data_IF_789239357739
#
_entry.id   IF_789239357739
#
_cell.length_a   1.000
_cell.length_b   1.000
_cell.length_c   1.000
_cell.angle_alpha   90.00
_cell.angle_beta   90.00
_cell.angle_gamma   90.00
#
_symmetry.space_group_name_H-M   'P 1'
#
loop_
_entity.id
_entity.type
_entity.pdbx_description
1 polymer ?
#
# COMPACT_ATOMS: atom_id res chain seq x y z
N UNK A 1 55.49 37.45 -8.06
CA UNK A 1 54.22 36.41 -7.91
C UNK A 1 53.23 37.13 -8.13
N UNK A 2 52.94 37.78 -9.07
CA UNK A 2 50.94 38.30 -9.07
C UNK A 2 50.06 36.82 -9.16
N UNK A 3 49.51 37.04 -8.36
CA UNK A 3 48.25 35.84 -8.26
C UNK A 3 47.23 36.65 -8.81
N UNK A 4 46.70 36.45 -10.17
CA UNK A 4 45.31 36.66 -11.04
C UNK A 4 44.01 35.97 -10.14
N UNK A 5 43.43 37.02 -9.62
CA UNK A 5 42.09 36.13 -9.37
C UNK A 5 41.17 35.99 -10.80
N UNK A 6 41.28 35.07 -11.18
CA UNK A 6 39.71 35.00 -12.08
C UNK A 6 38.24 35.45 -11.46
N UNK A 7 37.40 36.45 -11.40
CA UNK A 7 36.35 36.80 -10.86
C UNK A 7 35.21 36.18 -11.71
N UNK A 8 34.56 34.87 -12.21
CA UNK A 8 33.57 34.32 -12.99
C UNK A 8 32.46 35.49 -12.57
N UNK A 9 31.91 36.57 -13.73
CA UNK A 9 30.92 37.06 -13.89
C UNK A 9 30.00 36.40 -14.56
N UNK A 10 29.04 35.61 -13.87
CA UNK A 10 27.98 34.68 -14.59
C UNK A 10 26.53 35.90 -14.95
N UNK A 11 26.40 36.19 -15.79
CA UNK A 11 25.31 37.41 -16.43
C UNK A 11 24.17 36.00 -16.39
N UNK A 12 23.28 35.34 -15.49
CA UNK A 12 22.07 34.92 -16.35
C UNK A 12 21.02 35.86 -16.48
N UNK A 13 20.27 36.18 -17.62
CA UNK A 13 19.70 36.96 -18.16
C UNK A 13 18.28 36.38 -17.33
N UNK A 14 17.53 37.66 -17.09
CA UNK A 14 16.46 37.38 -16.25
C UNK A 14 15.03 37.25 -17.35
N UNK A 15 15.06 36.37 -18.14
CA UNK A 15 13.55 36.03 -18.81
C UNK A 15 13.46 34.54 -18.20
N UNK A 16 12.00 35.24 -17.39
CA UNK A 16 11.01 34.07 -16.64
C UNK A 16 10.37 33.61 -17.51
N UNK A 17 11.03 32.52 -18.47
CA UNK A 17 10.37 31.74 -19.35
C UNK A 17 9.57 30.53 -17.95
N UNK A 18 8.31 30.32 -18.13
CA UNK A 18 7.72 29.19 -17.14
C UNK A 18 7.76 28.57 -17.95
N UNK A 19 8.69 27.39 -17.58
CA UNK A 19 8.67 25.87 -18.53
C UNK A 19 7.85 25.46 -18.30
N UNK A 20 7.03 25.20 -19.35
CA UNK A 20 5.59 24.57 -19.72
C UNK A 20 5.87 22.82 -19.15
N UNK A 21 6.53 21.89 -18.85
CA UNK A 21 7.07 21.12 -18.36
C UNK A 21 7.76 21.16 -17.14
N UNK A 22 7.70 20.84 -16.28
CA UNK A 22 8.59 20.35 -15.20
C UNK A 22 9.53 19.22 -15.50
N UNK A 23 11.05 19.59 -15.32
CA UNK A 23 12.42 19.09 -15.12
C UNK A 23 12.48 18.11 -13.73
N UNK A 24 11.87 18.12 -12.75
CA UNK A 24 11.71 17.10 -11.75
C UNK A 24 11.30 16.07 -12.00
N UNK A 25 11.97 15.45 -11.71
CA UNK A 25 11.07 13.65 -11.89
C UNK A 25 11.55 13.18 -10.19
N UNK A 26 10.37 13.29 -9.46
CA UNK A 26 10.46 12.55 -8.28
C UNK A 26 9.87 11.73 -7.51
N UNK A 27 8.88 10.54 -8.53
CA UNK A 27 8.44 9.79 -8.91
C UNK A 27 8.61 8.24 -8.01
N UNK A 28 9.99 8.36 -8.38
CA UNK A 28 11.20 7.58 -8.05
C UNK A 28 11.49 7.17 -6.34
N UNK A 29 11.05 8.72 -5.71
CA UNK A 29 11.74 8.89 -4.02
C UNK A 29 10.20 9.23 -3.74
N UNK A 30 8.79 8.06 -4.28
CA UNK A 30 7.76 8.21 -3.54
C UNK A 30 7.98 6.93 -2.88
N UNK A 31 8.11 6.78 -1.15
CA UNK A 31 7.93 5.57 -0.40
C UNK A 31 6.77 4.78 -0.79
N UNK A 32 5.76 5.33 -1.07
CA UNK A 32 4.72 4.30 -1.57
C UNK A 32 5.09 3.00 -2.14
N UNK A 33 6.01 3.46 -3.36
CA UNK A 33 6.79 2.42 -4.22
C UNK A 33 8.08 1.65 -3.58
N UNK A 34 8.11 1.29 -2.17
CA UNK A 34 9.42 0.29 -2.01
C UNK A 34 8.93 0.15 -0.71
N UNK A 35 7.44 0.24 -0.35
CA UNK A 35 7.34 -0.82 0.64
C UNK A 35 6.46 -2.02 0.46
N UNK A 36 6.55 -2.69 -0.71
CA UNK A 36 6.14 -4.13 -1.42
C UNK A 36 4.42 -3.70 -1.71
N UNK A 37 3.45 -4.76 -0.84
CA UNK A 37 2.54 -5.02 -0.97
C UNK A 37 1.54 -4.40 0.45
N UNK A 38 2.14 -3.38 1.15
CA UNK A 38 1.73 -3.13 2.74
C UNK A 38 1.73 -1.85 2.25
N UNK A 39 1.57 -1.41 1.65
CA UNK A 39 1.49 0.34 1.68
C UNK A 39 0.15 0.73 1.21
N UNK A 40 -0.48 1.69 0.93
CA UNK A 40 -1.47 2.56 0.33
C UNK A 40 -1.60 2.12 -1.38
N UNK A 41 -2.87 2.19 -1.62
CA UNK A 41 -2.52 2.58 -3.54
C UNK A 41 -1.72 3.09 -4.16
N UNK A 42 -1.01 2.99 -5.15
CA UNK A 42 0.02 4.08 -5.54
C UNK A 42 -0.37 3.62 -7.33
N UNK A 43 -0.64 4.44 -8.09
CA UNK A 43 -0.47 4.18 -9.58
C UNK A 43 0.94 3.75 -10.10
N UNK A 44 0.76 2.64 -11.29
CA UNK A 44 2.01 2.05 -11.68
C UNK A 44 2.74 3.25 -12.89
N UNK A 45 3.59 3.28 -12.78
CA UNK A 45 4.23 4.14 -13.11
C UNK A 45 4.31 3.84 -14.84
N UNK A 46 4.17 5.03 -15.28
CA UNK A 46 3.49 5.17 -16.98
C UNK A 46 4.63 5.23 -18.05
N UNK A 47 4.77 4.39 -18.46
CA UNK A 47 5.40 4.39 -20.10
C UNK A 47 5.06 5.58 -21.10
N UNK A 48 3.60 6.70 -20.81
CA UNK A 48 3.75 7.34 -21.26
C UNK A 48 2.49 6.76 -22.64
N UNK A 49 1.78 6.01 -22.00
CA UNK A 49 0.78 5.77 -22.97
C UNK A 49 -0.42 6.21 -22.78
N UNK A 50 -1.61 7.16 -23.62
CA UNK A 50 -2.47 7.52 -22.75
C UNK A 50 -3.45 6.27 -22.86
N UNK A 51 -4.13 6.31 -21.30
CA UNK A 51 -4.99 5.47 -20.38
C UNK A 51 -6.54 5.29 -21.55
N UNK A 52 -6.46 6.52 -21.78
CA UNK A 52 -8.31 6.33 -23.09
C UNK A 52 -7.76 5.59 -23.83
N UNK A 53 -9.60 5.36 -24.65
CA UNK A 53 -9.42 4.05 -25.65
C UNK A 53 -9.04 4.93 -26.95
N UNK A 54 -8.25 4.50 -28.05
CA UNK A 54 -7.45 5.25 -29.12
C UNK A 54 -9.04 5.71 -29.92
N UNK A 55 -8.64 7.05 -31.07
CA UNK A 55 -9.70 7.66 -31.30
C UNK A 55 -10.78 6.89 -32.62
N UNK A 56 -11.32 6.93 -32.52
CA UNK A 56 -12.76 5.71 -32.98
C UNK A 56 -12.85 4.75 -32.62
N UNK A 57 -12.25 4.09 -31.39
CA UNK A 57 -13.10 3.58 -30.23
C UNK A 57 -13.74 3.43 -29.12
N UNK A 58 -14.85 2.19 -28.82
CA UNK A 58 -15.09 2.38 -27.31
C UNK A 58 -15.08 1.23 -26.25
N UNK A 59 -14.33 0.84 -25.83
CA UNK A 59 -14.76 0.36 -24.84
C UNK A 59 -16.21 -0.44 -24.59
N UNK A 60 -16.19 -1.94 -24.95
CA UNK A 60 -17.03 -2.57 -25.13
C UNK A 60 -17.96 -3.93 -24.00
N UNK A 61 -16.66 -4.06 -23.08
CA UNK A 61 -16.66 -5.09 -22.04
C UNK A 61 -15.19 -4.28 -21.04
N UNK A 62 -15.85 -4.94 -20.17
CA UNK A 62 -14.29 -4.77 -18.55
C UNK A 62 -14.48 -5.97 -17.42
N UNK A 63 -13.20 -6.29 -17.59
CA UNK A 63 -13.19 -7.27 -16.91
C UNK A 63 -12.13 -7.15 -15.81
N UNK A 64 -12.23 -6.46 -14.61
CA UNK A 64 -11.52 -6.00 -13.65
C UNK A 64 -11.74 -7.17 -12.11
N UNK A 65 -9.83 -7.39 -11.80
CA UNK A 65 -9.61 -8.09 -10.83
C UNK A 65 -9.02 -7.23 -9.69
N UNK A 66 -9.79 -6.38 -8.70
CA UNK A 66 -9.13 -6.45 -7.70
C UNK A 66 -8.67 -6.53 -6.42
N UNK A 67 -7.57 -6.81 -6.20
CA UNK A 67 -7.07 -6.71 -4.60
C UNK A 67 -8.36 -5.92 -3.75
N UNK A 68 -8.38 -6.31 -2.41
CA UNK A 68 -9.05 -5.89 -1.34
C UNK A 68 -8.22 -4.48 -0.88
N UNK A 69 -8.57 -3.33 -0.78
CA UNK A 69 -8.26 -2.47 0.19
C UNK A 69 -6.59 -2.28 0.87
N UNK A 70 -6.25 -1.15 1.54
CA UNK A 70 -5.82 -0.56 3.02
C UNK A 70 -6.53 -1.45 4.18
N UNK A 71 -5.56 -2.52 4.86
CA UNK A 71 -5.99 -2.99 5.83
C UNK A 71 -4.95 -2.95 6.93
N UNK A 72 -5.45 -3.33 8.58
CA UNK A 72 -4.69 -3.63 9.36
C UNK A 72 -3.91 -4.70 9.19
N UNK A 73 -2.84 -4.86 9.98
CA UNK A 73 -2.00 -6.00 9.96
C UNK A 73 -2.67 -7.41 10.61
N UNK A 74 -2.15 -8.60 9.67
CA UNK A 74 -2.59 -10.18 9.83
C UNK A 74 -2.71 -9.99 11.52
N UNK A 75 -3.55 -10.83 11.93
CA UNK A 75 -3.72 -11.46 13.34
C UNK A 75 -2.12 -12.52 13.46
N UNK A 76 -1.46 -12.58 12.78
CA UNK A 76 -0.09 -13.46 12.67
C UNK A 76 1.25 -11.86 12.15
N UNK A 77 0.60 -10.93 11.93
CA UNK A 77 1.34 -10.02 11.71
C UNK A 77 2.19 -8.86 13.30
N UNK A 78 0.47 -8.80 13.70
CA UNK A 78 0.18 -7.44 14.94
C UNK A 78 1.41 -8.06 15.91
N UNK A 79 1.15 -9.39 16.37
CA UNK A 79 2.38 -9.44 17.71
C UNK A 79 3.63 -9.60 17.56
N UNK A 80 4.14 -9.49 16.42
CA UNK A 80 5.36 -9.61 15.90
C UNK A 80 5.69 -7.93 15.79
N UNK A 81 4.83 -7.16 15.60
CA UNK A 81 4.96 -5.56 15.70
C UNK A 81 4.97 -5.11 16.86
N UNK A 82 4.26 -5.55 17.32
CA UNK A 82 4.09 -5.36 18.86
C UNK A 82 5.19 -5.26 20.07
N UNK A 83 5.67 -6.36 19.66
CA UNK A 83 6.98 -7.20 20.31
C UNK A 83 8.48 -5.81 19.46
N UNK A 84 8.51 -5.68 18.51
CA UNK A 84 9.23 -4.67 18.14
C UNK A 84 9.07 -3.69 19.12
N UNK A 85 8.12 -2.70 19.08
CA UNK A 85 7.37 -1.54 19.09
C UNK A 85 7.67 -1.54 21.05
N UNK A 86 7.25 -2.55 21.84
CA UNK A 86 7.74 -2.63 23.31
C UNK A 86 9.15 -1.81 23.28
N UNK A 87 9.96 -2.86 22.76
CA UNK A 87 11.22 -2.12 22.77
C UNK A 87 11.76 -0.74 22.63
N UNK A 88 11.34 -0.92 21.75
CA UNK A 88 10.97 1.01 21.13
C UNK A 88 10.62 1.75 22.03
N UNK A 89 9.21 1.98 22.30
CA UNK A 89 8.35 2.26 23.72
C UNK A 89 9.55 2.43 24.85
N UNK A 90 10.10 1.48 25.31
CA UNK A 90 10.75 1.07 26.67
C UNK A 90 12.09 2.42 26.63
N UNK A 91 12.85 1.85 25.66
CA UNK A 91 14.06 2.86 25.67
C UNK A 91 13.97 4.50 25.26
N UNK A 92 12.77 4.51 24.71
CA UNK A 92 12.14 5.78 24.03
C UNK A 92 11.67 7.01 25.48
N UNK A 93 11.12 6.08 26.77
CA UNK A 93 10.94 6.48 28.07
C UNK A 93 11.66 6.99 28.51
N UNK A 94 13.14 5.44 29.01
CA UNK A 94 14.11 5.58 30.17
C UNK A 94 15.33 6.66 29.26
N UNK A 95 15.62 6.85 27.90
CA UNK A 95 16.26 7.07 27.83
C UNK A 95 15.90 8.46 26.57
N UNK A 96 15.67 9.70 27.04
CA UNK A 96 14.86 10.62 26.44
C UNK A 96 16.28 11.49 25.56
N UNK A 97 16.49 10.44 24.23
CA UNK A 97 17.32 11.71 23.10
C UNK A 97 15.94 12.77 22.49
N UNK A 98 16.34 14.01 22.77
CA UNK A 98 15.32 15.07 21.94
C UNK A 98 15.76 14.83 20.87
N UNK A 99 16.61 14.96 20.03
CA UNK A 99 16.91 15.04 18.44
C UNK A 99 16.88 13.27 18.26
N UNK A 100 16.55 12.70 18.68
CA UNK A 100 16.78 11.28 18.18
C UNK A 100 15.19 10.97 16.82
N UNK A 101 15.56 9.86 16.38
CA UNK A 101 14.25 9.36 15.38
C UNK A 101 13.64 9.55 15.81
N UNK A 102 13.93 8.38 17.20
CA UNK A 102 12.39 8.20 17.91
C UNK A 102 11.72 8.74 19.17
N UNK A 103 12.06 10.26 19.18
CA UNK A 103 11.67 10.71 20.04
C UNK A 103 10.17 11.00 19.82
N UNK A 104 9.49 10.64 18.88
CA UNK A 104 8.04 11.32 18.12
C UNK A 104 7.29 9.61 19.03
N UNK A 105 7.55 8.90 19.72
CA UNK A 105 7.36 7.60 19.94
C UNK A 105 6.74 8.01 21.48
N UNK A 106 6.97 8.89 22.41
CA UNK A 106 6.83 9.78 23.76
C UNK A 106 5.57 9.82 23.88
N UNK A 107 4.63 10.52 22.25
CA UNK A 107 3.29 11.01 22.42
C UNK A 107 3.00 10.39 20.88
N UNK A 108 3.13 9.22 20.60
CA UNK A 108 2.47 8.26 19.20
C UNK A 108 1.80 7.22 20.25
N UNK A 109 0.69 6.71 19.73
CA UNK A 109 -0.24 5.60 19.80
C UNK A 109 0.08 4.74 18.68
N UNK A 110 0.03 3.44 19.69
CA UNK A 110 -0.31 2.18 18.01
C UNK A 110 -1.14 2.67 17.27
N UNK A 111 -1.49 2.28 16.12
CA UNK A 111 -2.60 2.34 14.81
C UNK A 111 -3.77 1.80 15.21
N UNK A 112 -3.25 0.24 15.78
CA UNK A 112 -4.25 -0.69 15.70
C UNK A 112 -4.98 -0.29 16.95
N UNK A 113 -6.37 -0.57 17.13
CA UNK A 113 -7.04 -0.05 18.39
C UNK A 113 -7.04 -0.92 19.23
N UNK A 114 -7.47 -1.93 18.78
CA UNK A 114 -7.00 -3.84 19.68
C UNK A 114 -6.96 -4.57 18.15
N UNK A 115 -6.75 -6.07 18.57
CA UNK A 115 -6.68 -7.25 17.69
C UNK A 115 -7.88 -7.57 17.20
N UNK A 116 -9.05 -6.97 17.41
CA UNK A 116 -10.11 -7.56 16.66
C UNK A 116 -10.12 -6.61 15.00
N UNK A 117 -9.43 -5.71 14.91
CA UNK A 117 -9.19 -4.89 13.80
C UNK A 117 -7.89 -5.65 12.86
N UNK A 118 -7.65 -6.98 13.62
CA UNK A 118 -6.73 -7.54 12.81
C UNK A 118 -6.98 -8.32 10.91
N UNK A 119 -6.47 -8.05 10.32
CA UNK A 119 -7.44 -8.57 8.89
C UNK A 119 -8.21 -7.30 8.49
N UNK A 120 -9.41 -6.53 9.28
CA UNK A 120 -10.03 -5.57 8.72
C UNK A 120 -9.36 -4.33 7.65
N UNK A 121 -10.66 -4.36 7.04
CA UNK A 121 -9.93 -3.10 6.12
C UNK A 121 -9.76 -2.00 6.94
N UNK A 122 -8.86 -0.90 6.51
CA UNK A 122 -8.53 0.53 7.41
C UNK A 122 -10.47 1.25 7.41
N UNK A 123 -10.71 2.41 8.03
CA UNK A 123 -11.90 2.89 7.82
C UNK A 123 -11.19 4.43 7.98
N UNK A 124 -10.23 4.77 9.03
CA UNK A 124 -9.68 6.18 9.23
C UNK A 124 -8.21 6.60 8.15
N UNK A 125 -8.38 8.09 8.31
CA UNK A 125 -7.07 8.68 7.39
C UNK A 125 -7.35 8.79 5.98
N UNK A 126 -6.64 9.26 5.44
CA UNK A 126 -6.74 9.73 3.71
C UNK A 126 -6.44 8.25 3.08
N UNK A 127 -5.50 7.39 3.45
CA UNK A 127 -5.30 6.00 2.89
C UNK A 127 -6.45 4.48 3.16
N UNK A 128 -7.55 5.36 3.92
CA UNK A 128 -8.18 4.25 4.06
C UNK A 128 -9.31 3.41 3.02
N UNK A 129 -8.80 2.22 3.58
CA UNK A 129 -9.21 0.64 2.20
C UNK A 129 -10.70 0.83 2.00
N UNK A 130 -11.72 1.06 2.61
CA UNK A 130 -12.97 1.68 2.36
C UNK A 130 -13.14 2.59 1.35
N UNK A 131 -12.77 3.82 2.43
CA UNK A 131 -12.46 5.30 0.85
C UNK A 131 -11.91 4.76 -0.02
N UNK A 132 -10.96 4.58 -0.40
CA UNK A 132 -9.72 4.14 -1.66
C UNK A 132 -11.18 3.30 -2.71
N UNK A 133 -11.75 2.06 -2.18
CA UNK A 133 -12.35 1.25 -2.65
C UNK A 133 -13.68 2.01 -3.13
N UNK A 134 -14.38 2.53 -2.02
CA UNK A 134 -15.68 3.78 -3.06
C UNK A 134 -15.33 4.64 -3.80
N UNK A 135 -14.28 5.03 -3.83
CA UNK A 135 -13.89 6.26 -5.05
C UNK A 135 -13.15 5.43 -6.51
N UNK A 136 -12.88 4.70 -5.82
CA UNK A 136 -12.30 3.40 -7.34
C UNK A 136 -13.59 2.78 -7.87
N UNK A 137 -14.69 2.46 -7.42
CA UNK A 137 -15.84 2.60 -7.71
C UNK A 137 -16.69 3.41 -8.27
N UNK A 138 -16.13 4.81 -7.51
CA UNK A 138 -16.85 6.32 -8.85
C UNK A 138 -16.39 6.54 -10.07
N UNK A 139 -14.97 5.96 -10.16
CA UNK A 139 -14.22 6.48 -10.96
C UNK A 139 -14.09 5.27 -12.24
N UNK A 140 -14.55 3.74 -11.47
CA UNK A 140 -15.50 2.79 -12.83
C UNK A 140 -16.12 3.22 -13.52
N UNK A 141 -17.24 3.48 -12.26
CA UNK A 141 -18.65 4.10 -13.11
C UNK A 141 -18.73 5.68 -14.57
N UNK A 142 -17.82 6.77 -13.83
CA UNK A 142 -17.72 7.79 -14.72
C UNK A 142 -16.45 7.92 -15.86
N UNK A 143 -16.13 6.14 -15.87
CA UNK A 143 -15.31 5.43 -16.89
C UNK A 143 -16.28 4.46 -17.75
N UNK A 144 -16.54 3.83 -17.35
CA UNK A 144 -17.20 2.58 -17.78
C UNK A 144 -18.83 2.52 -17.78
N UNK A 145 -19.60 4.06 -17.12
CA UNK A 145 -20.78 3.63 -16.80
C UNK A 145 -21.92 3.47 -18.18
N UNK A 146 -21.18 3.96 -19.54
CA UNK A 146 -21.88 3.49 -20.41
C UNK A 146 -22.08 1.98 -20.62
N UNK A 147 -21.52 1.24 -20.14
CA UNK A 147 -21.46 -0.29 -20.20
C UNK A 147 -23.04 -0.66 -19.72
N UNK A 148 -23.35 0.33 -18.87
CA UNK A 148 -24.60 -0.33 -17.94
C UNK A 148 -25.76 0.22 -18.18
N UNK A 149 -27.18 -0.56 -18.48
CA UNK A 149 -28.15 0.06 -19.03
C UNK A 149 -28.94 0.95 -17.68
N UNK A 150 -28.42 0.68 -16.47
CA UNK A 150 -29.29 1.04 -15.48
C UNK A 150 -30.57 0.23 -14.49
N UNK A 151 -30.24 -0.59 -15.68
CA UNK A 151 -31.65 -1.54 -15.49
C UNK A 151 -31.19 -2.78 -14.98
N UNK A 152 -30.24 -3.47 -15.62
CA UNK A 152 -29.46 -4.86 -15.90
C UNK A 152 -29.31 -5.12 -14.04
N UNK A 153 -29.60 -6.35 -13.63
CA UNK A 153 -28.70 -6.58 -12.46
C UNK A 153 -27.62 -7.31 -12.94
N UNK A 154 -26.08 -6.73 -12.04
CA UNK A 154 -24.47 -6.71 -12.49
C UNK A 154 -24.35 -8.25 -11.24
N UNK A 155 -23.97 -9.23 -11.67
CA UNK A 155 -23.35 -10.09 -10.79
C UNK A 155 -21.67 -9.24 -10.06
N UNK A 156 -21.31 -9.23 -9.06
CA UNK A 156 -20.04 -8.84 -8.51
C UNK A 156 -19.38 -10.39 -7.65
N UNK A 157 -18.22 -10.61 -7.43
CA UNK A 157 -17.61 -11.37 -7.23
C UNK A 157 -16.74 -11.05 -6.41
N UNK A 158 -16.76 -11.84 -5.41
CA UNK A 158 -15.78 -11.49 -3.64
C UNK A 158 -15.40 -13.37 -3.90
N UNK A 159 -13.93 -13.30 -3.30
CA UNK A 159 -13.43 -14.31 -2.69
C UNK A 159 -13.78 -14.21 -0.82
N UNK A 160 -14.24 -15.20 -0.03
CA UNK A 160 -14.88 -15.40 0.89
C UNK A 160 -14.13 -14.78 2.54
N UNK A 161 -12.85 -14.07 2.17
CA UNK A 161 -11.98 -13.33 3.51
C UNK A 161 -13.09 -12.32 3.58
N UNK A 162 -13.48 -11.38 4.49
CA UNK A 162 -14.60 -10.24 4.69
C UNK A 162 -13.59 -9.42 4.31
N UNK A 163 -12.77 -8.85 4.58
CA UNK A 163 -11.69 -7.81 4.13
C UNK A 163 -12.32 -7.45 2.57
N UNK A 164 -12.09 -8.83 1.33
CA UNK A 164 -12.02 -8.69 0.59
C UNK A 164 -13.86 -8.92 -0.06
N UNK A 165 -14.86 -9.17 0.87
CA UNK A 165 -16.04 -8.81 0.58
C UNK A 165 -16.19 -7.44 0.99
N UNK A 166 -15.64 -6.67 1.80
CA UNK A 166 -15.83 -5.47 2.59
C UNK A 166 -15.40 -4.10 1.21
N UNK A 167 -14.46 -4.86 0.76
CA UNK A 167 -14.27 -3.96 -0.64
C UNK A 167 -15.11 -4.66 -1.80
N UNK A 168 -15.79 -5.27 -2.02
CA UNK A 168 -16.41 -5.41 -3.25
C UNK A 168 -17.74 -5.29 -2.93
N UNK A 169 -18.30 -4.99 -1.57
CA UNK A 169 -19.08 -4.21 -1.73
C UNK A 169 -19.26 -2.43 -1.80
N UNK A 170 -18.08 -2.50 -1.09
CA UNK A 170 -17.53 -0.37 -1.56
C UNK A 170 -17.44 -0.24 -2.40
N UNK A 171 -17.23 -1.06 -3.66
CA UNK A 171 -16.22 -0.81 -4.62
C UNK A 171 -17.58 -0.81 -5.37
N UNK A 172 -18.71 -1.84 -5.29
CA UNK A 172 -20.83 -1.97 -5.58
C UNK A 172 -21.16 -0.92 -5.39
N UNK A 173 -20.83 -0.25 -4.09
CA UNK A 173 -21.61 0.92 -3.54
C UNK A 173 -21.40 2.21 -4.63
N UNK A 174 -19.85 2.15 -4.65
CA UNK A 174 -19.29 3.50 -5.26
C UNK A 174 -19.84 3.50 -7.06
N UNK A 175 -19.93 2.18 -7.54
CA UNK A 175 -20.26 2.35 -9.19
C UNK A 175 -21.68 2.61 -8.88
N UNK A 176 -22.65 2.18 -8.45
CA UNK A 176 -23.88 1.80 -8.75
C UNK A 176 -24.41 3.18 -8.28
N UNK A 177 -23.84 3.35 -6.89
CA UNK A 177 -24.55 4.53 -6.20
C UNK A 177 -25.75 3.87 -4.94
N UNK A 178 -25.98 3.90 -3.96
CA UNK A 178 -26.22 3.60 -2.51
C UNK A 178 -27.55 3.28 -2.08
N UNK A 179 -28.57 3.49 -3.72
CA UNK A 179 -30.22 3.07 -3.74
C UNK A 179 -30.37 2.06 -4.87
N UNK A 180 -29.23 2.34 -5.98
CA UNK A 180 -29.23 1.14 -6.92
C UNK A 180 -28.10 -0.31 -6.44
N UNK A 181 -27.71 0.54 -5.85
CA UNK A 181 -26.34 -0.67 -5.47
C UNK A 181 -27.59 -1.86 -4.78
N UNK A 182 -28.50 -1.69 -3.86
CA UNK A 182 -29.36 -2.72 -2.95
C UNK A 182 -30.14 -3.42 -3.95
N UNK A 183 -30.67 -3.10 -5.48
CA UNK A 183 -31.37 -3.66 -5.86
C UNK A 183 -30.65 -4.05 -7.34
N UNK A 184 -29.88 -3.70 -7.96
CA UNK A 184 -28.75 -3.99 -9.39
C UNK A 184 -27.60 -4.45 -8.95
N UNK A 185 -26.65 -4.79 -7.70
CA UNK A 185 -25.97 -5.50 -7.65
C UNK A 185 -26.26 -6.71 -6.91
N UNK A 186 -25.35 -7.95 -7.45
CA UNK A 186 -25.65 -9.20 -6.50
C UNK A 186 -24.17 -9.51 -6.34
N UNK A 187 -23.60 -9.46 -5.29
CA UNK A 187 -22.63 -9.99 -4.36
C UNK A 187 -22.49 -11.87 -4.40
N UNK A 188 -21.11 -11.95 -4.97
CA UNK A 188 -21.52 -13.65 -5.73
C UNK A 188 -20.53 -14.15 -4.33
N UNK A 189 -20.30 -14.34 -3.06
CA UNK A 189 -19.06 -14.99 -2.32
C UNK A 189 -18.74 -15.97 -2.86
N UNK A 190 -17.25 -16.20 -3.44
CA UNK A 190 -16.72 -17.47 -3.84
C UNK A 190 -16.03 -18.21 -2.71
N UNK A 191 -15.75 -19.16 -2.38
CA UNK A 191 -15.08 -19.60 -1.23
C UNK A 191 -13.86 -19.76 -1.40
N UNK A 192 -13.19 -19.49 -0.53
CA UNK A 192 -11.35 -19.59 -0.36
C UNK A 192 -11.26 -21.58 0.20
N UNK A 193 -12.09 -22.16 0.17
CA UNK A 193 -11.65 -23.59 0.31
C UNK A 193 -11.30 -24.13 -0.96
N UNK A 194 -9.92 -24.80 -0.94
CA UNK A 194 -9.41 -25.58 -1.76
C UNK A 194 -10.33 -26.79 -2.41
N UNK A 195 -11.52 -27.31 -1.64
CA UNK A 195 -12.93 -28.20 -2.17
C UNK A 195 -13.11 -27.27 -3.29
N UNK A 196 -13.21 -26.42 -3.79
CA UNK A 196 -13.46 -25.09 -5.04
C UNK A 196 -12.66 -25.77 -6.43
N UNK A 197 -11.98 -26.20 -6.26
CA UNK A 197 -10.88 -26.62 -7.43
C UNK A 197 -10.89 -25.36 -7.85
N UNK A 198 -10.94 -25.05 -9.28
CA UNK A 198 -10.44 -24.18 -10.59
C UNK A 198 -11.98 -22.99 -10.24
N UNK A 199 -12.70 -23.36 -9.66
CA UNK A 199 -13.89 -22.52 -9.52
C UNK A 199 -13.76 -21.35 -8.24
N UNK A 200 -12.70 -20.92 -8.17
CA UNK A 200 -11.74 -20.20 -7.18
C UNK A 200 -11.34 -18.75 -7.86
N UNK A 201 -11.21 -17.54 -6.48
CA UNK A 201 -10.83 -16.48 -6.95
C UNK A 201 -9.17 -16.56 -6.23
N UNK A 202 -9.00 -17.26 -5.36
CA UNK A 202 -7.99 -17.74 -4.46
C UNK A 202 -7.44 -18.36 -4.77
N UNK A 203 -7.50 -19.78 -5.42
CA UNK A 203 -6.91 -20.48 -5.44
C UNK A 203 -5.27 -21.21 -5.29
N UNK A 204 -4.71 -21.66 -4.13
CA UNK A 204 -3.59 -22.26 -4.07
C UNK A 204 -3.89 -23.54 -4.51
N UNK A 205 -3.04 -23.51 -6.29
CA UNK A 205 -2.95 -24.93 -6.81
C UNK A 205 -1.00 -25.11 -6.54
N UNK A 206 -0.78 -25.94 -5.20
CA UNK A 206 0.39 -26.08 -5.09
C UNK A 206 0.16 -27.79 -4.84
N UNK A 207 0.47 -28.52 -5.82
CA UNK A 207 1.41 -29.78 -4.96
C UNK A 207 2.51 -29.23 -4.16
N UNK A 208 2.46 -29.72 -3.10
CA UNK A 208 3.74 -28.63 -2.01
C UNK A 208 5.31 -29.26 -3.06
N UNK A 209 5.89 -28.25 -3.87
CA UNK A 209 7.25 -28.37 -4.88
C UNK A 209 8.10 -28.11 -3.57
N UNK A 210 8.67 -29.21 -2.69
CA UNK A 210 9.51 -28.75 -2.19
C UNK A 210 11.31 -28.86 -2.08
N UNK A 211 11.18 -28.63 -3.91
CA UNK A 211 11.95 -27.96 -4.51
C UNK A 211 12.00 -26.71 -4.55
N UNK A 212 11.05 -25.59 -5.07
CA UNK A 212 11.28 -24.74 -4.54
C UNK A 212 11.02 -24.15 -3.67
N UNK A 213 10.29 -24.64 -2.49
CA UNK A 213 10.22 -24.28 -0.79
C UNK A 213 11.85 -24.32 -0.61
N UNK A 214 12.56 -25.30 -0.65
CA UNK A 214 13.95 -25.09 -0.42
C UNK A 214 15.03 -24.37 -1.09
N UNK A 215 14.69 -23.96 -2.36
CA UNK A 215 14.77 -22.82 -2.77
C UNK A 215 14.97 -21.30 -2.05
N UNK A 216 13.26 -21.54 -1.96
CA UNK A 216 12.75 -20.16 -1.03
C UNK A 216 14.03 -19.81 0.24
N UNK A 217 13.94 -21.05 1.02
CA UNK A 217 14.23 -21.26 2.43
C UNK A 217 16.08 -21.04 2.47
N UNK A 218 16.47 -21.66 1.06
CA UNK A 218 17.96 -21.16 1.28
C UNK A 218 17.95 -19.85 0.70
N UNK A 219 17.19 -18.44 0.16
CA UNK A 219 17.41 -17.77 -0.22
C UNK A 219 18.28 -16.54 0.62
N UNK A 220 18.94 -16.01 0.71
CA UNK A 220 19.53 -15.12 1.80
C UNK A 220 18.65 -13.77 2.22
N UNK A 221 18.00 -13.78 3.18
CA UNK A 221 16.94 -13.06 4.04
C UNK A 221 18.06 -12.09 4.74
N UNK A 222 19.60 -11.87 4.45
CA UNK A 222 19.65 -10.94 4.98
C UNK A 222 19.34 -9.62 3.98
N UNK A 223 19.54 -8.61 4.72
CA UNK A 223 18.62 -7.55 4.06
C UNK A 223 19.54 -5.98 5.29
N UNK A 224 20.99 -5.60 4.78
CA UNK A 224 22.40 -4.98 5.48
C UNK A 224 21.41 -3.96 5.42
N UNK A 225 20.87 -3.48 4.74
CA UNK A 225 20.42 -1.92 4.92
C UNK A 225 19.34 -2.04 6.63
N UNK A 226 18.93 -3.37 6.80
CA UNK A 226 18.49 -3.31 7.81
C UNK A 226 18.88 -3.16 9.46
N UNK A 227 20.27 -3.84 8.50
CA UNK A 227 21.20 -4.30 10.33
C UNK A 227 22.01 -2.78 10.18
N UNK A 228 22.16 -2.00 9.13
CA UNK A 228 22.69 -0.53 8.93
C UNK A 228 21.71 0.22 9.88
N UNK A 229 20.60 0.54 10.20
CA UNK A 229 19.11 0.94 10.99
C UNK A 229 18.97 0.56 11.90
N UNK A 230 19.23 -0.90 12.47
CA UNK A 230 19.58 -1.21 13.71
C UNK A 230 20.44 -0.61 14.46
N UNK A 231 21.83 -0.66 13.61
CA UNK A 231 22.69 -0.30 14.11
C UNK A 231 22.89 1.20 14.55
N UNK A 232 21.61 2.07 13.78
CA UNK A 232 21.58 3.66 13.98
C UNK A 232 20.84 3.65 15.11
N UNK A 233 19.94 3.09 15.27
CA UNK A 233 18.97 3.25 16.17
C UNK A 233 19.38 2.91 17.76
N UNK A 234 20.10 1.88 17.84
CA UNK A 234 21.14 1.51 18.98
C UNK A 234 21.74 2.13 18.92
N UNK A 235 22.66 3.26 18.72
CA UNK A 235 23.84 4.21 18.91
C UNK A 235 23.40 5.34 19.49
N UNK A 236 21.60 5.93 18.87
CA UNK A 236 21.17 6.87 19.72
C UNK A 236 20.06 6.69 21.02
N UNK A 237 20.01 5.34 20.86
CA UNK A 237 19.74 4.31 22.19
C UNK A 237 20.22 3.48 22.92
N UNK A 238 21.20 3.22 23.57
CA UNK A 238 21.95 2.19 23.50
C UNK A 238 20.91 0.60 24.33
N UNK A 239 19.82 1.17 24.91
CA UNK A 239 19.06 -0.29 25.80
C UNK A 239 17.99 -0.85 24.29
N UNK A 240 17.84 -0.70 23.19
CA UNK A 240 16.71 -0.69 22.60
C UNK A 240 17.78 -2.09 22.20
N UNK A 241 18.43 -2.39 21.88
CA UNK A 241 18.73 -3.92 21.03
C UNK A 241 17.81 -4.61 19.99
N UNK A 242 17.59 -3.73 19.30
CA UNK A 242 17.14 -3.64 17.57
C UNK A 242 17.99 -4.80 17.20
N UNK A 243 17.04 -5.97 16.18
CA UNK A 243 17.83 -6.34 15.26
C UNK A 243 17.16 -6.00 13.59
N UNK A 244 18.04 -6.48 13.39
CA UNK A 244 17.28 -6.59 11.47
C UNK A 244 15.50 -6.66 11.53
N UNK A 245 15.24 -8.10 11.95
CA UNK A 245 14.06 -8.43 12.28
C UNK A 245 12.61 -7.29 12.71
N UNK A 246 13.29 -7.00 14.33
CA UNK A 246 12.83 -6.11 14.66
C UNK A 246 12.75 -4.74 13.89
N UNK A 247 13.51 -4.13 13.18
CA UNK A 247 13.09 -3.30 11.65
C UNK A 247 12.33 -3.52 10.63
N UNK A 248 13.09 -4.87 10.27
CA UNK A 248 11.18 -5.44 9.34
C UNK A 248 9.95 -4.79 10.04
N UNK A 249 9.77 -5.20 11.22
CA UNK A 249 8.43 -5.64 11.93
C UNK A 249 7.98 -3.43 11.96
N UNK A 250 8.89 -3.07 12.44
CA UNK A 250 8.72 -1.58 12.62
C UNK A 250 8.52 -0.96 11.22
N UNK A 251 9.27 -1.53 9.92
CA UNK A 251 8.73 -1.00 8.67
C UNK A 251 7.89 -1.53 8.27
N UNK A 252 7.17 -2.61 8.46
CA UNK A 252 5.35 -3.43 8.24
C UNK A 252 4.83 -2.00 8.46
N UNK A 253 4.19 -1.83 7.71
CA UNK A 253 2.81 -1.19 7.65
C UNK A 253 3.06 0.61 7.90
N UNK A 254 3.79 1.02 7.67
CA UNK A 254 4.45 2.46 8.12
C UNK A 254 3.41 3.79 7.87
N UNK A 255 2.31 3.94 7.32
CA UNK A 255 1.80 4.81 6.66
C UNK A 255 0.21 4.54 6.97
N UNK A 256 -0.51 3.67 8.29
CA UNK A 256 -1.37 3.47 8.42
C UNK A 256 -1.64 4.44 9.46
#
# INVERSE_FOLDING_TARGET
MVRSYAQFLVLVPATTATLLFSQQTLDGNNILKHNGAMGPYVDRTNYGINRDPPAGCSVDQVIMIKRHGERYPLASEGPKIEKALQKVKKAALDEPHVDGDLNFVKNWTYFVPSSCYYDKETTTGPYNGIQDTYRHGMDARNRYGHLWDEETLVPLFASDAGRIVDTARMFGEGFFGDDEYKTKAAINIISESARQGANALSRTCHARDLHAQRICDAWPQSLPQLEGAAQRLNVQYPSLNLTSTDIFWLMSRPLL
#
